data_IF_206883441696
#
_entry.id   IF_206883441696
#
_cell.length_a   1.000
_cell.length_b   1.000
_cell.length_c   1.000
_cell.angle_alpha   90.00
_cell.angle_beta   90.00
_cell.angle_gamma   90.00
#
_symmetry.space_group_name_H-M   'P 1'
#
loop_
_entity.id
_entity.type
_entity.pdbx_description
1 polymer ?
#
# COMPACT_ATOMS: atom_id res chain seq x y z
N UNK A 1 17.99 8.76 11.20
CA UNK A 1 17.81 8.16 9.46
C UNK A 1 19.41 9.17 8.31
N UNK A 2 19.41 8.42 7.34
CA UNK A 2 20.18 9.08 6.57
C UNK A 2 19.67 10.32 5.83
N UNK A 3 20.04 11.09 4.71
CA UNK A 3 19.14 12.34 3.96
C UNK A 3 18.73 11.54 3.14
N UNK A 4 19.27 10.81 2.33
CA UNK A 4 18.66 10.27 1.54
C UNK A 4 17.20 9.42 1.63
N UNK A 5 17.18 8.72 3.24
CA UNK A 5 15.85 7.84 3.54
C UNK A 5 14.81 8.80 3.77
N UNK A 6 15.71 10.31 4.60
CA UNK A 6 14.59 11.08 5.10
C UNK A 6 13.77 12.09 3.84
N UNK A 7 14.75 11.85 2.66
CA UNK A 7 14.45 12.35 1.59
C UNK A 7 12.89 11.14 0.69
N UNK A 8 12.98 10.28 0.90
CA UNK A 8 12.21 9.33 0.24
C UNK A 8 11.25 9.15 1.11
N UNK A 9 11.14 9.12 2.25
CA UNK A 9 9.80 9.46 2.93
C UNK A 9 8.98 10.70 3.08
N UNK A 10 10.19 11.39 3.10
CA UNK A 10 8.94 13.23 2.88
C UNK A 10 8.26 13.39 1.70
N UNK A 11 9.40 12.69 0.50
CA UNK A 11 8.28 12.96 -0.88
C UNK A 11 6.93 11.47 -0.71
N UNK A 12 7.44 10.71 -0.33
CA UNK A 12 5.83 9.67 -0.15
C UNK A 12 5.32 10.17 0.54
N UNK A 13 5.80 10.91 1.38
CA UNK A 13 4.24 11.58 2.66
C UNK A 13 3.39 12.79 1.86
N UNK A 14 3.98 13.66 0.97
CA UNK A 14 3.67 14.84 0.03
C UNK A 14 3.03 13.81 -0.78
N UNK A 15 3.28 12.78 -1.22
CA UNK A 15 2.35 12.11 -2.39
C UNK A 15 0.85 11.63 -1.54
N UNK A 16 1.16 11.13 -0.49
CA UNK A 16 -0.60 10.96 -0.12
C UNK A 16 -1.04 12.16 0.18
N UNK A 17 -0.71 13.10 0.32
CA UNK A 17 -1.71 14.03 0.16
C UNK A 17 -2.17 14.76 -0.89
N UNK A 18 -1.84 14.10 -2.29
CA UNK A 18 -2.43 14.50 -3.26
C UNK A 18 -3.80 13.87 -3.97
N UNK A 19 -4.68 14.53 -4.59
CA UNK A 19 -5.83 14.36 -5.36
C UNK A 19 -5.86 12.79 -6.50
N UNK A 20 -4.83 13.12 -6.86
CA UNK A 20 -3.96 11.85 -7.73
C UNK A 20 -4.45 10.55 -6.58
N UNK A 21 -3.27 10.55 -5.83
CA UNK A 21 -3.11 9.38 -4.75
C UNK A 21 -4.42 8.93 -4.56
N UNK A 22 -5.41 9.83 -3.99
CA UNK A 22 -6.33 9.55 -3.51
C UNK A 22 -7.73 9.05 -4.41
N UNK A 23 -7.74 9.71 -5.81
CA UNK A 23 -8.17 8.79 -6.75
C UNK A 23 -7.30 7.45 -7.22
N UNK A 24 -6.58 7.50 -6.67
CA UNK A 24 -5.85 6.00 -7.00
C UNK A 24 -6.31 4.97 -6.35
N UNK A 25 -6.56 5.48 -4.82
CA UNK A 25 -6.47 4.45 -4.16
C UNK A 25 -8.20 3.93 -4.44
N UNK A 26 -9.14 4.74 -4.40
CA UNK A 26 -10.60 4.71 -4.48
C UNK A 26 -10.48 3.90 -5.71
N UNK A 27 -9.62 3.89 -7.36
CA UNK A 27 -9.94 3.12 -7.92
C UNK A 27 -9.99 2.12 -7.75
N UNK A 28 -8.41 1.32 -6.86
CA UNK A 28 -8.02 0.32 -6.60
C UNK A 28 -8.73 -0.51 -5.78
N UNK A 29 -9.45 0.08 -4.70
CA UNK A 29 -10.33 -0.28 -3.62
C UNK A 29 -11.73 -1.19 -4.42
N UNK A 30 -11.97 0.09 -5.80
CA UNK A 30 -13.19 -0.90 -6.56
C UNK A 30 -12.78 -1.65 -7.46
N UNK A 31 -11.90 -2.10 -8.15
CA UNK A 31 -11.14 -3.40 -8.65
C UNK A 31 -11.69 -4.21 -7.81
N UNK A 32 -10.64 -4.03 -6.37
CA UNK A 32 -10.76 -5.30 -5.05
C UNK A 32 -11.87 -5.27 -5.00
N UNK A 33 -12.82 -4.55 -4.95
CA UNK A 33 -14.63 -5.23 -4.28
C UNK A 33 -15.46 -5.63 -5.83
N UNK A 34 -14.44 -5.62 -6.99
CA UNK A 34 -14.99 -6.14 -8.19
C UNK A 34 -14.61 -7.75 -7.96
N UNK A 35 -13.54 -7.66 -7.43
CA UNK A 35 -13.40 -9.49 -7.42
C UNK A 35 -13.77 -10.40 -6.29
N UNK A 36 -14.62 -11.49 -6.98
CA UNK A 36 -15.35 -12.01 -6.10
C UNK A 36 -14.85 -13.46 -5.77
N UNK A 37 -14.00 -13.47 -4.77
CA UNK A 37 -13.13 -15.24 -4.48
C UNK A 37 -14.32 -16.25 -4.60
N UNK A 38 -15.28 -16.15 -3.72
CA UNK A 38 -16.44 -17.22 -4.13
C UNK A 38 -16.85 -17.96 -5.30
N UNK A 39 -16.76 -16.72 -6.27
CA UNK A 39 -17.20 -17.19 -7.82
C UNK A 39 -16.08 -17.84 -8.76
N UNK A 40 -14.65 -18.27 -7.72
CA UNK A 40 -13.51 -18.55 -8.79
C UNK A 40 -13.67 -20.05 -8.13
N UNK A 41 -14.03 -20.93 -9.60
CA UNK A 41 -13.82 -22.00 -8.96
C UNK A 41 -12.81 -23.28 -9.33
N UNK A 42 -11.62 -22.56 -10.22
CA UNK A 42 -10.15 -23.12 -10.26
C UNK A 42 -9.37 -22.67 -9.58
N UNK A 43 -8.17 -23.84 -8.80
CA UNK A 43 -7.04 -23.54 -8.10
C UNK A 43 -6.12 -22.25 -8.11
N UNK A 44 -5.85 -22.83 -9.68
CA UNK A 44 -4.76 -21.65 -10.23
C UNK A 44 -5.09 -19.86 -10.29
N UNK A 45 -6.83 -19.86 -10.97
CA UNK A 45 -7.02 -18.70 -10.56
C UNK A 45 -6.71 -18.41 -9.57
N UNK A 46 -7.33 -19.12 -8.39
CA UNK A 46 -7.56 -18.41 -6.86
C UNK A 46 -6.17 -18.25 -6.29
N UNK A 47 -5.41 -18.89 -6.58
CA UNK A 47 -4.16 -18.46 -6.12
C UNK A 47 -3.35 -16.97 -6.59
N UNK A 48 -3.81 -16.85 -8.38
CA UNK A 48 -3.67 -15.67 -9.16
C UNK A 48 -4.06 -14.44 -8.31
N UNK A 49 -5.35 -14.94 -8.01
CA UNK A 49 -6.29 -13.65 -7.68
C UNK A 49 -5.72 -13.37 -5.60
N UNK A 50 -5.58 -14.19 -5.14
CA UNK A 50 -4.74 -14.15 -3.88
C UNK A 50 -3.49 -13.08 -4.16
N UNK A 51 -2.95 -13.03 -4.69
CA UNK A 51 -1.74 -12.41 -5.11
C UNK A 51 -1.93 -11.14 -5.60
N UNK A 52 -3.51 -10.96 -6.99
CA UNK A 52 -3.23 -9.50 -7.27
C UNK A 52 -4.25 -8.74 -5.70
N UNK A 53 -4.67 -9.45 -5.39
CA UNK A 53 -5.40 -8.79 -3.48
C UNK A 53 -4.29 -8.72 -2.84
N UNK A 54 -3.52 -9.37 -2.52
CA UNK A 54 -2.17 -8.93 -1.84
C UNK A 54 -1.80 -7.34 -1.84
N UNK A 55 -1.41 -7.68 -3.32
CA UNK A 55 -0.45 -5.77 -3.57
C UNK A 55 -1.49 -4.78 -3.58
N UNK A 56 -2.70 -4.83 -4.20
CA UNK A 56 -3.92 -3.97 -3.77
C UNK A 56 -4.02 -3.59 -2.41
N UNK A 57 -4.03 -4.51 -1.53
CA UNK A 57 -4.27 -4.18 -0.16
C UNK A 57 -3.28 -3.49 0.72
N UNK A 58 -1.67 -3.77 0.15
CA UNK A 58 -0.72 -3.12 0.00
C UNK A 58 -0.67 -1.90 -0.02
N UNK A 59 -0.99 -1.67 -1.20
CA UNK A 59 -1.37 0.07 -2.03
C UNK A 59 -2.26 0.53 -1.21
N UNK A 60 -3.68 0.26 -0.47
CA UNK A 60 -4.57 0.55 -0.07
C UNK A 60 -3.80 0.99 1.23
N UNK A 61 -2.93 0.20 1.89
CA UNK A 61 -2.70 0.41 3.59
C UNK A 61 -1.38 0.99 3.33
N UNK A 62 -0.78 1.68 2.28
CA UNK A 62 0.57 2.00 1.91
C UNK A 62 1.05 3.62 3.21
N UNK A 63 -0.09 3.84 2.80
CA UNK A 63 0.36 5.65 3.57
C UNK A 63 0.42 4.64 5.10
N UNK A 64 -0.67 3.87 5.92
CA UNK A 64 -0.30 3.38 6.94
C UNK A 64 0.93 2.76 7.35
N UNK A 65 1.07 2.24 6.70
CA UNK A 65 2.73 1.03 6.62
C UNK A 65 3.55 1.99 6.61
N UNK A 66 3.64 2.76 5.71
CA UNK A 66 4.74 4.01 5.38
C UNK A 66 4.97 4.87 6.70
N UNK A 67 4.07 4.95 7.53
CA UNK A 67 4.37 6.01 8.89
C UNK A 67 4.69 5.01 9.42
N UNK A 68 4.25 3.87 9.95
CA UNK A 68 4.61 2.73 10.50
C UNK A 68 6.38 2.80 10.78
N UNK A 69 6.26 2.43 9.30
CA UNK A 69 8.29 2.29 9.34
C UNK A 69 9.08 3.21 9.31
N UNK A 70 8.55 4.33 8.92
CA UNK A 70 9.05 5.87 9.54
C UNK A 70 9.40 5.61 10.80
N UNK A 71 8.08 5.73 11.88
CA UNK A 71 8.28 5.67 13.01
C UNK A 71 8.92 4.68 14.15
N UNK A 72 9.51 3.47 13.47
CA UNK A 72 10.11 2.59 14.13
C UNK A 72 11.73 2.83 13.71
N UNK A 73 11.98 3.66 12.09
CA UNK A 73 12.95 4.34 11.93
C UNK A 73 13.84 5.18 13.33
N UNK A 74 12.72 6.09 13.28
CA UNK A 74 12.97 7.29 14.21
C UNK A 74 13.20 6.54 15.75
N UNK A 75 12.55 5.58 16.09
CA UNK A 75 12.71 5.04 17.53
C UNK A 75 14.48 4.54 17.34
N UNK A 76 14.78 3.70 16.29
CA UNK A 76 15.61 3.11 16.12
C UNK A 76 17.05 4.18 16.39
N UNK A 77 16.82 5.18 15.77
CA UNK A 77 18.10 6.88 15.59
C UNK A 77 17.97 7.54 17.01
N UNK A 78 16.86 7.14 18.18
CA UNK A 78 16.80 8.01 19.46
C UNK A 78 17.31 6.79 20.48
N UNK A 79 17.66 5.80 20.29
CA UNK A 79 18.59 4.65 21.48
C UNK A 79 20.02 4.86 21.66
#
# INVERSE_FOLDING_TARGET
MDKELQQYYEERFTMFTTKGWKDLVEDIEKIKDSIKVEDIQDEKTLFARRGELRIMNWLINLKDVSEQAHQDLKKEDTV
#
